data_IF_625696559448
#
_entry.id   IF_625696559448
#
_cell.length_a   1.000
_cell.length_b   1.000
_cell.length_c   1.000
_cell.angle_alpha   90.00
_cell.angle_beta   90.00
_cell.angle_gamma   90.00
#
_symmetry.space_group_name_H-M   'P 1'
#
loop_
_entity.id
_entity.type
_entity.pdbx_description
1 polymer ?
#
# COMPACT_ATOMS: atom_id res chain seq x y z
N UNK A 1 0.72 33.57 -36.67
CA UNK A 1 2.13 32.10 -36.27
C UNK A 1 1.51 31.84 -35.15
N UNK A 2 0.56 31.62 -34.38
CA UNK A 2 0.17 30.72 -33.04
C UNK A 2 1.38 29.51 -32.87
N UNK A 3 2.41 29.93 -32.32
CA UNK A 3 3.16 28.26 -31.60
C UNK A 3 2.03 27.81 -30.85
N UNK A 4 1.23 26.67 -30.86
CA UNK A 4 0.77 25.89 -29.93
C UNK A 4 1.94 25.24 -29.33
N UNK A 5 1.86 25.84 -27.65
CA UNK A 5 2.47 24.86 -26.60
C UNK A 5 1.84 24.11 -26.20
N UNK A 6 2.25 22.68 -27.09
CA UNK A 6 2.09 21.59 -26.95
C UNK A 6 2.33 21.11 -25.23
N UNK A 7 1.25 20.89 -24.59
CA UNK A 7 1.60 21.33 -23.08
C UNK A 7 2.22 19.63 -22.74
N UNK A 8 3.25 19.79 -21.89
CA UNK A 8 3.92 19.06 -21.16
C UNK A 8 3.82 18.47 -20.36
N UNK A 9 3.27 17.20 -20.34
CA UNK A 9 2.52 16.63 -19.44
C UNK A 9 3.43 16.96 -18.02
N UNK A 10 2.74 17.38 -17.04
CA UNK A 10 3.75 17.73 -15.94
C UNK A 10 4.40 16.43 -15.34
N UNK A 11 6.22 17.13 -15.41
CA UNK A 11 6.36 15.82 -14.58
C UNK A 11 6.05 15.29 -13.14
N UNK A 12 6.02 13.97 -13.32
CA UNK A 12 5.67 13.39 -12.07
C UNK A 12 7.09 13.37 -11.04
N UNK A 13 6.81 13.90 -10.13
CA UNK A 13 7.88 14.36 -8.85
C UNK A 13 8.32 13.04 -7.63
N UNK A 14 6.74 12.79 -7.54
CA UNK A 14 6.28 11.60 -5.90
C UNK A 14 5.71 10.65 -6.14
N UNK A 15 6.60 9.66 -5.56
CA UNK A 15 5.42 8.56 -5.20
C UNK A 15 5.24 7.63 -3.70
N UNK A 16 3.85 8.22 -3.15
CA UNK A 16 3.32 8.05 -2.21
C UNK A 16 2.54 6.86 -1.56
N UNK A 17 2.79 5.76 -2.51
CA UNK A 17 2.07 4.53 -2.47
C UNK A 17 3.15 2.97 -2.95
N UNK A 18 4.30 2.85 -2.07
CA UNK A 18 4.83 1.38 -2.61
C UNK A 18 5.65 0.66 -1.76
N UNK A 19 5.77 -0.31 -2.31
CA UNK A 19 6.03 -1.94 -1.27
C UNK A 19 7.32 -2.25 -1.16
N UNK A 20 7.94 -2.69 -0.04
CA UNK A 20 8.81 -3.29 -0.34
C UNK A 20 9.01 -4.81 0.44
N UNK A 21 10.32 -6.03 0.74
CA UNK A 21 10.26 -7.14 1.07
C UNK A 21 10.01 -7.01 2.65
N UNK A 22 9.93 -5.62 3.10
CA UNK A 22 9.26 -5.67 4.27
C UNK A 22 7.98 -5.97 4.76
N UNK A 23 7.32 -5.68 3.77
CA UNK A 23 5.68 -6.62 3.52
C UNK A 23 5.56 -7.42 2.40
N UNK A 24 5.03 -7.42 1.03
CA UNK A 24 5.25 -8.35 0.32
C UNK A 24 5.67 -7.96 -1.28
N UNK A 25 6.79 -6.76 -1.07
CA UNK A 25 6.92 -6.40 -2.48
C UNK A 25 8.17 -7.22 -2.90
N UNK A 26 8.63 -7.11 -4.31
CA UNK A 26 9.96 -7.73 -4.64
C UNK A 26 11.32 -7.26 -4.33
N UNK A 27 11.22 -5.82 -4.02
CA UNK A 27 12.70 -4.92 -4.10
C UNK A 27 12.70 -4.92 -2.29
N UNK A 28 14.07 -4.78 -1.87
CA UNK A 28 14.60 -4.20 -0.64
C UNK A 28 14.20 -2.46 -0.95
N UNK A 29 13.71 -2.41 0.41
CA UNK A 29 13.88 -0.65 0.45
C UNK A 29 14.62 -0.27 0.27
N UNK A 30 16.11 -0.49 0.26
CA UNK A 30 16.93 0.62 -0.42
C UNK A 30 17.10 0.09 -1.93
N UNK A 31 16.65 -1.10 -2.84
CA UNK A 31 16.86 -1.20 -4.13
C UNK A 31 15.15 -0.26 -4.53
N UNK A 32 14.26 -0.34 -3.85
CA UNK A 32 13.01 0.29 -4.28
C UNK A 32 13.41 1.85 -3.89
N UNK A 33 13.85 2.51 -3.37
CA UNK A 33 14.46 3.53 -3.24
C UNK A 33 15.64 4.14 -4.67
N UNK A 34 16.32 2.91 -4.57
CA UNK A 34 16.86 3.35 -6.36
C UNK A 34 16.71 3.58 -7.10
N UNK A 35 15.67 2.51 -7.31
CA UNK A 35 14.50 2.62 -8.75
C UNK A 35 13.81 3.83 -8.85
N UNK A 36 13.04 4.01 -7.69
CA UNK A 36 12.50 5.45 -7.84
C UNK A 36 13.17 6.40 -8.46
N UNK A 37 15.16 6.65 -7.65
CA UNK A 37 15.63 7.73 -8.29
C UNK A 37 16.07 7.35 -9.54
N UNK A 38 16.03 6.39 -10.47
CA UNK A 38 16.26 5.83 -11.27
C UNK A 38 15.21 6.80 -12.59
N UNK A 39 13.94 6.24 -12.15
CA UNK A 39 12.98 6.89 -12.58
C UNK A 39 12.84 8.10 -12.42
N UNK A 40 13.41 9.00 -11.76
CA UNK A 40 13.41 10.74 -11.80
C UNK A 40 12.20 11.44 -11.34
N UNK A 41 12.31 9.93 -9.73
CA UNK A 41 11.70 10.74 -8.36
C UNK A 41 12.28 11.77 -7.48
N UNK A 42 11.76 12.32 -7.12
CA UNK A 42 12.10 13.48 -6.07
C UNK A 42 11.51 12.58 -4.84
N UNK A 43 10.93 12.10 -4.47
CA UNK A 43 9.76 11.81 -3.31
C UNK A 43 9.57 10.55 -3.32
N UNK A 44 9.55 9.56 -2.75
CA UNK A 44 8.72 8.60 -2.35
C UNK A 44 8.81 7.93 -0.79
N UNK A 45 7.17 7.46 -0.52
CA UNK A 45 6.84 6.79 0.42
C UNK A 45 7.02 5.38 0.73
N UNK A 46 7.49 5.04 1.56
CA UNK A 46 7.41 3.65 2.11
C UNK A 46 6.52 3.38 2.82
N UNK A 47 5.59 2.69 2.27
CA UNK A 47 4.31 2.30 2.57
C UNK A 47 3.59 0.73 2.79
N UNK A 48 4.78 0.22 3.58
CA UNK A 48 5.08 -1.47 3.08
C UNK A 48 3.43 -1.64 4.15
N UNK A 49 2.59 -2.78 3.88
CA UNK A 49 1.40 -3.39 4.74
C UNK A 49 2.10 -3.43 6.10
N UNK A 50 0.80 -3.10 7.06
CA UNK A 50 0.96 -3.32 7.94
C UNK A 50 2.38 -3.24 9.20
N UNK A 51 3.37 -2.38 8.30
CA UNK A 51 4.82 -2.56 9.18
C UNK A 51 5.21 -0.91 8.68
N UNK A 52 6.16 -0.68 9.71
CA UNK A 52 7.14 0.97 8.95
C UNK A 52 8.54 0.50 9.13
N UNK A 53 9.04 -1.39 9.03
CA UNK A 53 10.10 -1.75 9.43
C UNK A 53 11.47 -1.30 7.52
N UNK A 54 10.82 -1.00 7.17
CA UNK A 54 11.60 -0.84 5.56
C UNK A 54 11.65 0.47 5.71
N UNK A 55 10.96 1.64 6.37
CA UNK A 55 11.89 2.69 6.22
C UNK A 55 12.89 3.14 6.46
N UNK A 56 13.71 3.15 7.69
CA UNK A 56 14.88 2.91 8.20
C UNK A 56 15.84 2.65 6.87
N UNK A 57 16.13 1.65 6.31
CA UNK A 57 16.93 1.15 5.16
C UNK A 57 16.19 2.09 4.10
N UNK A 58 15.50 2.35 3.70
CA UNK A 58 15.22 3.32 2.45
C UNK A 58 15.98 4.56 2.77
N UNK A 59 15.71 5.51 4.04
CA UNK A 59 16.26 6.55 4.18
C UNK A 59 17.95 6.38 4.50
N UNK A 60 18.67 5.61 3.90
CA UNK A 60 20.05 5.56 4.24
C UNK A 60 19.87 6.25 2.69
N UNK A 61 19.49 5.88 1.47
CA UNK A 61 19.56 6.43 0.01
C UNK A 61 19.97 7.89 -0.49
N UNK A 62 20.76 8.47 -0.83
CA UNK A 62 20.73 9.61 -0.61
C UNK A 62 20.07 10.10 -2.11
N UNK A 63 20.05 11.33 -2.06
CA UNK A 63 19.11 12.11 -3.51
C UNK A 63 17.79 11.56 -3.86
N UNK A 64 17.18 11.50 -2.69
CA UNK A 64 15.65 10.78 -2.91
C UNK A 64 14.90 11.59 -1.58
N UNK A 65 13.72 12.25 -1.36
CA UNK A 65 13.11 12.52 -0.44
C UNK A 65 12.67 11.24 0.09
N UNK A 66 12.66 10.01 1.52
CA UNK A 66 12.06 8.93 1.82
C UNK A 66 11.02 9.70 2.39
N UNK A 67 9.15 9.86 2.70
CA UNK A 67 8.59 9.86 3.16
C UNK A 67 7.84 8.49 4.04
N UNK A 68 8.28 8.47 5.35
CA UNK A 68 7.81 7.48 6.45
C UNK A 68 6.07 7.28 6.87
N UNK A 69 6.11 6.10 5.67
CA UNK A 69 4.24 5.20 5.77
C UNK A 69 4.58 4.11 6.35
N UNK A 70 3.03 4.09 6.30
CA UNK A 70 2.50 2.23 6.32
C UNK A 70 1.39 2.30 5.17
N UNK A 71 0.79 1.72 5.12
CA UNK A 71 -0.59 0.81 4.87
C UNK A 71 -1.26 -0.41 5.83
N UNK A 72 -1.96 0.39 6.03
CA UNK A 72 -3.03 -0.60 7.22
C UNK A 72 -3.79 -0.97 7.07
N UNK A 73 -4.10 -2.18 6.90
CA UNK A 73 -5.07 -3.23 7.11
C UNK A 73 -6.11 -2.35 7.59
N UNK A 74 -7.46 -2.11 7.16
CA UNK A 74 -8.27 -1.91 8.36
C UNK A 74 -9.66 -2.04 8.06
N UNK A 75 -10.70 -2.57 9.02
CA UNK A 75 -12.27 -2.55 8.63
C UNK A 75 -13.22 -1.14 8.71
N UNK A 76 -13.92 -0.98 7.82
CA UNK A 76 -14.57 -0.10 7.73
C UNK A 76 -16.12 -0.61 7.24
N UNK A 77 -17.16 -0.77 8.16
CA UNK A 77 -18.51 -1.70 7.46
C UNK A 77 -17.98 -3.38 7.44
N UNK A 78 -18.72 -3.54 6.76
CA UNK A 78 -18.20 -5.00 6.45
C UNK A 78 -17.22 -5.21 5.34
N UNK A 79 -16.55 -4.25 5.08
CA UNK A 79 -15.39 -3.99 4.04
C UNK A 79 -14.26 -4.11 4.89
N UNK A 80 -13.06 -5.04 4.24
CA UNK A 80 -11.68 -4.95 4.64
C UNK A 80 -10.97 -3.68 3.39
N UNK A 81 -10.51 -2.83 3.75
CA UNK A 81 -10.08 -1.67 3.31
C UNK A 81 -8.99 -1.33 4.05
N UNK A 82 -7.94 -0.40 2.78
CA UNK A 82 -6.70 -0.04 3.02
C UNK A 82 -6.64 1.41 3.50
N UNK A 83 -5.70 1.66 4.32
CA UNK A 83 -5.70 3.08 4.79
C UNK A 83 -3.97 3.56 4.99
N UNK A 84 -3.48 4.53 4.18
CA UNK A 84 -1.72 5.33 4.35
C UNK A 84 -2.28 6.27 5.75
N UNK A 85 -0.82 5.45 6.59
CA UNK A 85 -0.54 6.96 7.16
C UNK A 85 0.83 7.44 6.63
N UNK A 86 0.75 8.03 6.12
CA UNK A 86 1.88 9.48 5.67
C UNK A 86 2.53 9.68 6.39
N UNK A 87 3.81 10.20 6.63
CA UNK A 87 4.73 11.41 7.14
C UNK A 87 4.68 10.92 8.87
N UNK A 88 4.39 9.43 8.98
CA UNK A 88 4.24 8.70 10.45
C UNK A 88 5.63 8.97 10.99
N UNK A 89 5.80 9.20 12.21
CA UNK A 89 7.16 8.41 13.24
C UNK A 89 7.38 7.36 13.33
N UNK A 90 8.20 6.41 12.75
CA UNK A 90 8.35 5.27 12.66
C UNK A 90 8.53 4.41 13.86
N UNK A 91 8.79 5.76 15.17
CA UNK A 91 9.94 5.21 16.16
C UNK A 91 8.20 5.03 17.38
N UNK A 92 7.42 5.47 17.04
CA UNK A 92 5.56 5.60 17.65
C UNK A 92 5.21 4.34 18.44
N UNK A 93 5.12 4.14 19.23
CA UNK A 93 5.12 3.29 20.23
C UNK A 93 3.07 2.31 19.29
N UNK A 94 2.85 3.64 19.58
CA UNK A 94 1.09 2.73 19.03
C UNK A 94 0.90 2.87 17.83
N UNK A 95 1.26 3.24 16.96
CA UNK A 95 1.67 2.85 15.34
C UNK A 95 2.21 1.20 15.41
N UNK A 96 3.65 1.36 16.16
CA UNK A 96 4.45 -0.27 16.39
C UNK A 96 3.24 -0.87 17.17
N UNK A 97 2.62 -0.91 18.19
CA UNK A 97 1.80 -2.20 18.69
C UNK A 97 0.61 -2.26 17.89
N UNK A 98 -0.03 -1.55 17.05
CA UNK A 98 -0.93 -1.63 15.99
C UNK A 98 -0.03 -3.02 15.32
N UNK A 99 0.95 -2.42 14.14
CA UNK A 99 1.05 -3.41 13.21
C UNK A 99 2.05 -4.30 14.03
N UNK A 100 2.53 -4.50 15.05
CA UNK A 100 2.83 -6.40 15.38
C UNK A 100 1.44 -6.61 15.69
N UNK A 101 0.71 -6.40 16.57
CA UNK A 101 -0.59 -7.15 16.30
C UNK A 101 -1.20 -7.63 15.07
N UNK A 102 -1.25 -6.72 13.96
CA UNK A 102 -1.41 -7.25 12.55
C UNK A 102 -0.81 -8.09 12.13
N UNK A 103 0.71 -8.50 12.07
CA UNK A 103 1.99 -8.97 11.97
C UNK A 103 1.76 -10.26 12.10
N UNK A 104 0.97 -10.24 13.59
CA UNK A 104 1.42 -11.79 14.26
C UNK A 104 0.37 -12.89 13.64
N UNK A 105 -1.14 -11.54 13.51
CA UNK A 105 -2.24 -11.96 12.54
C UNK A 105 -1.96 -12.85 11.02
N UNK A 106 -1.17 -12.00 10.70
CA UNK A 106 -0.79 -12.39 9.33
C UNK A 106 0.18 -13.63 9.40
N UNK A 107 1.58 -13.77 9.71
CA UNK A 107 2.64 -15.01 9.98
C UNK A 107 1.06 -16.32 10.33
N UNK A 108 0.21 -16.08 11.21
CA UNK A 108 -0.52 -17.19 11.40
C UNK A 108 -1.70 -17.32 10.53
N UNK A 109 -2.20 -16.53 9.39
CA UNK A 109 -2.72 -16.97 8.40
C UNK A 109 -1.84 -17.21 7.41
N UNK A 110 -0.89 -16.65 7.17
CA UNK A 110 0.34 -17.61 5.92
C UNK A 110 0.27 -19.26 6.56
N UNK A 111 0.57 -19.51 7.66
CA UNK A 111 0.86 -20.92 7.91
C UNK A 111 -0.70 -21.84 7.83
N UNK A 112 -2.08 -20.96 8.02
CA UNK A 112 -3.30 -21.92 7.70
C UNK A 112 -3.35 -21.57 6.09
N UNK A 113 -2.96 -20.74 5.15
CA UNK A 113 -2.74 -21.33 3.89
C UNK A 113 -1.62 -22.07 3.69
N UNK A 114 -0.35 -22.12 4.50
CA UNK A 114 0.37 -23.44 4.32
C UNK A 114 -0.71 -24.83 4.17
N UNK A 115 -1.38 -25.44 5.42
CA UNK A 115 -1.88 -26.15 5.70
C UNK A 115 -3.07 -26.39 4.52
N UNK A 116 -4.17 -25.30 4.63
CA UNK A 116 -5.34 -25.47 3.65
C UNK A 116 -4.62 -25.91 2.36
N UNK A 117 -3.55 -25.24 1.64
CA UNK A 117 -3.22 -25.59 0.36
C UNK A 117 -2.77 -27.34 0.35
N UNK A 118 -1.79 -27.93 1.50
CA UNK A 118 -1.69 -28.87 1.39
C UNK A 118 -2.58 -29.88 1.28
N UNK A 119 -3.76 -29.70 2.05
CA UNK A 119 -4.69 -30.56 2.46
C UNK A 119 -6.20 -30.73 0.84
N UNK A 120 -5.64 -29.84 -0.02
CA UNK A 120 -6.00 -29.86 -1.52
C UNK A 120 -5.10 -30.50 -2.30
N UNK A 121 -4.21 -30.70 -2.34
CA UNK A 121 -2.84 -31.13 -3.24
C UNK A 121 -2.01 -30.66 -3.15
N UNK A 122 -1.81 -29.42 -2.94
CA UNK A 122 -0.94 -27.99 -3.67
C UNK A 122 0.27 -27.31 -2.11
N UNK A 123 0.95 -28.38 -1.87
CA UNK A 123 1.79 -28.50 -0.57
C UNK A 123 2.87 -27.51 -0.97
N UNK A 124 3.24 -26.26 -0.11
CA UNK A 124 4.38 -25.82 -0.41
C UNK A 124 5.66 -25.65 0.46
N UNK A 125 7.12 -25.55 -0.52
CA UNK A 125 7.99 -25.86 0.18
C UNK A 125 8.40 -25.35 1.59
N UNK A 126 8.62 -25.94 2.98
CA UNK A 126 8.68 -25.55 4.17
C UNK A 126 9.78 -24.70 4.34
N UNK A 127 11.42 -25.19 3.56
CA UNK A 127 11.82 -24.38 4.03
C UNK A 127 12.15 -23.09 2.93
N UNK A 128 11.01 -22.88 2.09
CA UNK A 128 10.90 -21.35 1.12
C UNK A 128 9.85 -20.57 2.20
N UNK A 129 8.90 -21.58 2.92
CA UNK A 129 7.92 -20.81 3.87
C UNK A 129 8.52 -20.17 4.89
N UNK A 130 9.88 -20.91 6.04
CA UNK A 130 10.69 -19.93 6.42
C UNK A 130 11.39 -18.81 5.98
N UNK A 131 11.83 -19.05 4.95
CA UNK A 131 12.57 -18.06 4.42
C UNK A 131 11.68 -16.90 4.14
N UNK A 132 10.41 -16.77 3.83
CA UNK A 132 9.28 -15.69 3.30
C UNK A 132 9.17 -14.89 5.01
N UNK A 133 8.87 -16.39 6.15
CA UNK A 133 8.68 -15.61 7.67
C UNK A 133 10.33 -15.16 7.94
N UNK A 134 11.30 -15.21 7.49
CA UNK A 134 12.52 -14.48 7.75
C UNK A 134 12.54 -13.26 7.34
N UNK A 135 12.14 -12.87 6.59
CA UNK A 135 12.65 -11.66 5.45
C UNK A 135 11.08 -11.06 5.69
N UNK A 136 9.96 -11.37 5.23
CA UNK A 136 9.13 -10.35 5.49
C UNK A 136 8.11 -10.25 6.49
N UNK A 137 8.38 -9.12 7.58
CA UNK A 137 7.48 -8.59 9.21
C UNK A 137 5.96 -8.76 8.69
N UNK A 138 5.35 -8.85 7.51
CA UNK A 138 4.31 -8.93 7.47
C UNK A 138 3.83 -9.91 6.06
N UNK A 139 3.64 -10.75 6.06
CA UNK A 139 3.43 -12.04 5.21
C UNK A 139 2.17 -11.69 4.23
N UNK A 140 1.83 -11.82 3.19
CA UNK A 140 0.55 -11.41 2.63
C UNK A 140 0.05 -12.82 1.47
N UNK A 141 -0.95 -12.36 1.14
CA UNK A 141 -0.99 -13.30 0.04
C UNK A 141 -0.37 -13.50 -1.44
N UNK A 142 0.31 -12.59 -1.45
CA UNK A 142 1.82 -11.86 -2.82
C UNK A 142 2.25 -13.40 -2.56
N UNK A 143 2.80 -13.84 -1.06
CA UNK A 143 3.96 -14.42 -0.80
C UNK A 143 3.31 -15.97 -1.00
N UNK A 144 1.89 -16.37 -0.74
CA UNK A 144 1.38 -17.45 -1.07
C UNK A 144 1.12 -17.94 -2.67
N UNK A 145 1.34 -17.04 -3.32
CA UNK A 145 1.22 -16.59 -4.76
C UNK A 145 2.74 -17.33 -5.54
N UNK A 146 3.43 -16.49 -4.92
CA UNK A 146 4.99 -16.74 -5.27
C UNK A 146 5.19 -17.98 -4.87
N UNK A 147 5.11 -18.68 -3.65
CA UNK A 147 5.22 -19.91 -2.98
C UNK A 147 4.45 -20.87 -4.10
N UNK A 148 3.46 -21.02 -4.74
CA UNK A 148 2.71 -21.65 -5.27
C UNK A 148 3.69 -21.75 -6.99
N UNK A 149 3.81 -20.39 -7.38
CA UNK A 149 5.01 -20.39 -8.71
C UNK A 149 5.79 -21.32 -8.35
N UNK A 150 6.32 -20.78 -6.93
CA UNK A 150 7.99 -21.65 -7.36
C UNK A 150 7.84 -23.29 -6.90
N UNK A 151 6.69 -23.57 -6.37
CA UNK A 151 6.23 -24.72 -6.53
C UNK A 151 5.88 -25.75 -7.46
N UNK A 152 5.32 -24.87 -8.55
CA UNK A 152 5.31 -25.34 -9.89
C UNK A 152 3.61 -25.91 -10.17
N UNK A 153 2.79 -25.17 -8.88
CA UNK A 153 1.55 -25.31 -8.36
C UNK A 153 0.51 -24.65 -9.63
N UNK A 154 0.97 -23.43 -10.35
CA UNK A 154 0.38 -22.21 -11.13
C UNK A 154 2.19 -21.81 -12.09
N UNK A 155 1.28 -21.07 -12.92
CA UNK A 155 1.73 -20.81 -13.73
C UNK A 155 2.53 -19.33 -14.36
N UNK A 156 1.27 -18.80 -13.58
CA UNK A 156 1.49 -16.80 -13.25
C UNK A 156 1.17 -16.35 -12.24
N UNK A 157 1.24 -15.53 -11.75
CA UNK A 157 1.05 -15.02 -10.32
C UNK A 157 -0.67 -15.01 -9.51
N UNK A 158 -1.32 -14.56 -10.98
CA UNK A 158 -2.61 -13.95 -11.22
C UNK A 158 -3.74 -15.15 -11.40
N UNK A 159 -3.22 -16.26 -11.13
CA UNK A 159 -4.10 -17.55 -11.12
C UNK A 159 -4.14 -18.31 -9.69
N UNK A 160 -3.25 -17.63 -8.84
CA UNK A 160 -3.12 -18.05 -7.66
C UNK A 160 -4.41 -17.07 -6.46
N UNK A 161 -4.68 -15.93 -7.30
CA UNK A 161 -5.67 -14.94 -6.78
C UNK A 161 -6.73 -15.21 -7.59
N UNK A 162 -6.62 -15.63 -8.48
CA UNK A 162 -8.09 -16.39 -8.93
C UNK A 162 -8.97 -17.52 -9.07
N UNK A 163 -7.99 -18.82 -9.16
CA UNK A 163 -8.31 -20.07 -9.13
C UNK A 163 -8.03 -20.67 -7.61
N UNK A 164 -6.84 -20.44 -7.24
CA UNK A 164 -6.25 -20.98 -6.00
C UNK A 164 -6.77 -21.00 -4.24
N UNK A 165 -6.11 -19.90 -4.25
CA UNK A 165 -6.44 -19.15 -3.10
C UNK A 165 -8.39 -19.02 -2.70
N UNK A 166 -9.40 -18.71 -3.57
CA UNK A 166 -10.65 -18.63 -3.22
C UNK A 166 -11.31 -20.15 -2.53
N UNK A 167 -10.23 -21.11 -3.02
CA UNK A 167 -10.51 -22.64 -2.93
C UNK A 167 -10.20 -22.66 -1.15
N UNK A 168 -9.74 -22.37 -1.00
CA UNK A 168 -9.04 -22.32 0.42
C UNK A 168 -9.47 -21.31 1.64
N UNK A 169 -10.13 -20.21 0.77
CA UNK A 169 -10.19 -19.05 1.98
C UNK A 169 -11.08 -19.04 3.26
N UNK A 170 -12.07 -20.24 3.27
CA UNK A 170 -13.20 -20.58 3.97
C UNK A 170 -12.10 -21.47 5.18
N UNK A 171 -10.90 -21.72 5.52
CA UNK A 171 -10.18 -23.07 5.91
C UNK A 171 -8.87 -22.05 6.07
N UNK A 172 -9.00 -21.01 6.19
CA UNK A 172 -7.78 -19.82 6.25
C UNK A 172 -8.14 -19.18 7.18
N UNK A 173 -7.25 -18.67 8.68
CA UNK A 173 -7.50 -18.06 9.60
C UNK A 173 -8.35 -16.46 8.92
N UNK A 174 -8.78 -15.77 9.46
CA UNK A 174 -9.09 -14.23 9.53
C UNK A 174 -7.69 -13.19 9.80
N UNK A 175 -7.50 -12.26 9.46
CA UNK A 175 -6.60 -11.05 9.89
C UNK A 175 -7.56 -10.52 10.80
N UNK A 176 -6.51 -10.26 11.49
CA UNK A 176 -7.04 -9.00 12.44
C UNK A 176 -7.14 -7.68 12.27
N UNK A 177 -7.91 -7.22 11.41
CA UNK A 177 -8.28 -6.05 11.44
C UNK A 177 -8.01 -4.67 12.86
N UNK A 178 -8.20 -3.57 12.31
CA UNK A 178 -8.16 -2.14 12.86
C UNK A 178 -9.38 -1.77 12.83
N UNK A 179 -10.28 -0.81 13.14
CA UNK A 179 -11.12 -0.14 12.69
C UNK A 179 -10.84 0.82 12.17
N UNK A 180 -11.45 0.88 11.07
CA UNK A 180 -10.83 2.57 10.08
C UNK A 180 -10.96 4.11 11.50
N UNK A 181 -11.68 4.44 12.41
CA UNK A 181 -11.19 5.12 13.17
C UNK A 181 -9.95 5.26 14.30
N UNK A 182 -9.99 3.74 14.65
CA UNK A 182 -8.99 3.38 15.15
C UNK A 182 -7.70 3.72 14.55
N UNK A 183 -7.48 3.33 13.41
CA UNK A 183 -6.14 3.73 12.16
C UNK A 183 -5.86 5.12 12.46
N UNK A 184 -7.11 5.43 11.98
CA UNK A 184 -7.07 7.71 11.71
C UNK A 184 -6.57 7.99 13.22
N UNK A 185 -6.69 7.50 14.42
CA UNK A 185 -6.29 8.08 15.51
C UNK A 185 -5.29 8.01 15.54
N UNK A 186 -4.45 6.54 15.60
CA UNK A 186 -3.07 5.94 15.87
C UNK A 186 -2.04 6.77 14.79
N UNK A 187 -2.71 7.01 13.52
CA UNK A 187 -1.56 7.88 12.64
C UNK A 187 -1.43 9.31 12.82
N UNK A 188 -2.47 9.71 13.72
CA UNK A 188 -2.61 10.99 14.20
C UNK A 188 -1.70 11.50 15.12
N UNK A 189 -1.68 10.31 16.00
CA UNK A 189 -0.59 10.32 17.00
C UNK A 189 0.60 10.24 16.77
N UNK A 190 0.96 9.30 15.43
CA UNK A 190 2.55 9.12 15.05
C UNK A 190 2.55 10.58 14.71
N UNK A 191 1.81 11.55 14.59
CA UNK A 191 2.10 12.72 13.62
C UNK A 191 1.80 12.37 12.02
N UNK A 192 1.33 11.68 11.69
CA UNK A 192 0.97 11.65 9.80
C UNK A 192 -0.52 12.07 9.73
N UNK A 193 -0.82 11.62 8.35
CA UNK A 193 -1.92 11.86 7.83
C UNK A 193 -2.48 10.37 7.52
N UNK A 194 -3.71 10.46 7.53
CA UNK A 194 -4.55 9.24 7.08
C UNK A 194 -5.55 9.12 6.01
N UNK A 195 -4.64 8.52 4.83
CA UNK A 195 -5.25 8.72 3.43
C UNK A 195 -6.22 7.58 3.31
N UNK A 196 -6.95 7.83 2.90
CA UNK A 196 -8.21 6.46 2.26
C UNK A 196 -7.04 5.25 1.08
N UNK A 197 -6.40 4.57 1.07
CA UNK A 197 -5.35 3.96 -0.33
C UNK A 197 -6.78 3.70 -1.12
N UNK A 198 -6.44 3.65 -2.31
CA UNK A 198 -7.22 2.56 -3.72
C UNK A 198 -8.41 2.69 -3.19
N UNK A 199 -9.90 3.59 -3.19
CA UNK A 199 -10.74 3.16 -2.43
C UNK A 199 -11.43 2.35 -3.39
N UNK A 200 -12.48 1.25 -3.01
CA UNK A 200 -13.43 0.79 -3.57
C UNK A 200 -14.57 1.90 -4.64
N UNK A 201 -14.78 0.86 -5.46
CA UNK A 201 -15.55 1.89 -6.66
C UNK A 201 -16.91 2.35 -6.79
N UNK A 202 -17.72 1.39 -5.71
CA UNK A 202 -18.84 1.01 -5.08
C UNK A 202 -18.76 1.75 -4.05
N UNK A 203 -17.82 3.24 -3.77
CA UNK A 203 -18.40 3.89 -2.52
C UNK A 203 -18.18 4.93 -3.10
N UNK A 204 -20.24 5.63 -2.48
CA UNK A 204 -20.80 6.65 -2.78
C UNK A 204 -20.55 7.57 -1.93
N UNK A 205 -20.73 9.62 -2.19
CA UNK A 205 -20.42 10.17 -1.81
C UNK A 205 -21.06 10.22 -0.15
N UNK A 206 -22.57 8.97 0.38
CA UNK A 206 -22.28 9.14 1.82
C UNK A 206 -21.41 8.50 2.69
N UNK A 207 -20.85 7.21 1.40
CA UNK A 207 -19.57 6.65 2.42
C UNK A 207 -18.56 7.63 2.56
N UNK A 208 -18.06 8.82 1.75
CA UNK A 208 -17.14 9.70 2.06
C UNK A 208 -17.35 10.62 3.03
N UNK A 209 -18.74 11.20 2.90
CA UNK A 209 -19.59 11.68 4.29
C UNK A 209 -19.15 11.60 5.92
N UNK A 210 -19.31 10.00 5.94
CA UNK A 210 -19.33 9.07 7.06
C UNK A 210 -17.57 9.33 7.25
N UNK A 211 -16.69 9.19 6.57
CA UNK A 211 -14.67 9.15 6.90
C UNK A 211 -14.49 10.60 7.02
N UNK A 212 -15.28 11.12 6.13
CA UNK A 212 -15.22 12.79 6.59
C UNK A 212 -15.66 13.19 8.42
N UNK A 213 -16.90 12.30 8.87
CA UNK A 213 -16.80 12.47 10.19
C UNK A 213 -16.21 12.20 11.10
N UNK A 214 -15.29 10.94 10.45
CA UNK A 214 -13.55 10.25 11.54
C UNK A 214 -13.00 11.05 11.14
N UNK A 215 -12.48 12.05 10.41
CA UNK A 215 -11.14 13.09 10.28
C UNK A 215 -10.22 12.79 9.54
N UNK A 216 -10.20 11.83 8.29
CA UNK A 216 -9.76 11.62 7.43
C UNK A 216 -9.05 12.70 6.86
N UNK A 217 -8.12 12.51 6.36
CA UNK A 217 -7.40 13.55 5.69
C UNK A 217 -7.35 13.85 4.76
N UNK A 218 -7.46 12.73 3.70
CA UNK A 218 -7.59 12.53 2.08
C UNK A 218 -7.93 11.37 1.78
N UNK A 219 -7.71 10.79 0.63
CA UNK A 219 -7.77 9.69 -0.37
C UNK A 219 -6.55 9.85 -1.65
N UNK A 220 -6.49 8.95 -1.92
CA UNK A 220 -5.37 8.29 -3.34
C UNK A 220 -6.41 8.41 -3.93
N UNK A 221 -6.29 9.26 -5.30
CA UNK A 221 -7.43 9.80 -6.22
C UNK A 221 -6.61 9.07 -7.66
N UNK A 222 -5.31 8.98 -7.86
CA UNK A 222 -4.55 8.47 -9.04
C UNK A 222 -3.66 7.30 -7.91
N UNK A 223 -4.28 5.96 -8.62
CA UNK A 223 -3.74 4.47 -8.82
C UNK A 223 -3.71 3.44 -9.81
N UNK A 224 -3.43 2.25 -9.79
CA UNK A 224 -3.09 1.59 -10.71
C UNK A 224 -4.88 0.90 -11.03
N UNK A 225 -5.19 1.45 -11.97
CA UNK A 225 -6.74 0.86 -12.08
C UNK A 225 -7.93 1.42 -12.23
N UNK A 226 -7.38 3.34 -12.01
CA UNK A 226 -8.58 3.66 -11.51
C UNK A 226 -8.93 4.45 -13.12
N UNK A 227 -10.18 4.54 -12.92
CA UNK A 227 -10.45 5.21 -14.21
C UNK A 227 -10.60 7.11 -13.78
N UNK A 228 -10.59 7.85 -15.14
CA UNK A 228 -10.94 8.73 -15.49
C UNK A 228 -11.83 9.67 -14.40
N UNK A 229 -12.82 9.02 -14.89
CA UNK A 229 -14.43 9.17 -14.17
C UNK A 229 -13.90 9.23 -12.57
N UNK A 230 -13.50 8.23 -11.93
CA UNK A 230 -13.56 7.40 -10.54
C UNK A 230 -12.46 8.55 -10.18
N UNK A 231 -11.11 9.00 -10.93
CA UNK A 231 -10.46 9.96 -10.30
C UNK A 231 -11.14 11.58 -10.48
N UNK A 232 -11.92 11.73 -11.09
CA UNK A 232 -12.27 13.33 -10.86
C UNK A 232 -13.79 13.72 -9.82
N UNK A 233 -14.29 11.85 -9.98
CA UNK A 233 -15.51 11.89 -8.46
C UNK A 233 -14.48 11.67 -7.09
N UNK A 234 -13.30 11.27 -7.21
CA UNK A 234 -12.59 11.40 -5.83
C UNK A 234 -12.19 12.42 -5.17
N UNK A 235 -11.75 13.46 -6.51
CA UNK A 235 -11.25 14.97 -6.64
C UNK A 235 -12.35 15.80 -5.81
N UNK A 236 -13.52 15.48 -6.31
CA UNK A 236 -14.98 15.95 -6.23
C UNK A 236 -14.79 16.04 -4.12
N UNK A 237 -15.14 14.50 -4.02
CA UNK A 237 -15.43 13.91 -2.36
C UNK A 237 -14.11 14.84 -1.98
N UNK A 238 -12.11 14.97 -2.30
CA UNK A 238 -11.65 15.41 -2.01
C UNK A 238 -11.80 17.03 -1.52
N UNK A 239 -12.14 17.95 -2.45
CA UNK A 239 -12.93 19.12 -2.23
C UNK A 239 -13.40 19.38 -1.48
N UNK A 240 -14.78 18.72 -1.28
CA UNK A 240 -15.71 18.92 -0.66
C UNK A 240 -16.08 18.83 0.93
N UNK A 241 -15.06 17.83 0.94
CA UNK A 241 -14.54 17.58 2.67
C UNK A 241 -12.98 18.28 3.24
N UNK A 242 -12.49 18.84 2.31
CA UNK A 242 -11.12 19.49 2.82
C UNK A 242 -10.26 18.26 2.54
N UNK A 243 -9.87 17.42 1.98
CA UNK A 243 -8.92 16.90 2.09
C UNK A 243 -7.83 16.82 0.90
N UNK A 244 -6.49 16.52 1.39
CA UNK A 244 -5.66 16.19 -0.32
C UNK A 244 -6.11 15.29 -0.70
N UNK A 245 -5.83 15.56 -1.91
CA UNK A 245 -5.48 14.08 -2.52
C UNK A 245 -4.11 13.61 -2.92
N UNK A 246 -3.86 12.36 -3.03
CA UNK A 246 -2.72 11.38 -2.61
C UNK A 246 -2.36 10.89 -4.59
N UNK A 247 -1.66 10.23 -4.80
CA UNK A 247 -1.41 9.29 -6.18
C UNK A 247 -0.11 8.28 -5.58
N UNK A 248 0.03 7.44 -5.96
CA UNK A 248 1.15 6.34 -5.80
C UNK A 248 0.83 4.99 -6.94
N UNK A 249 1.83 4.41 -6.99
CA UNK A 249 2.31 3.54 -8.14
C UNK A 249 1.60 1.78 -7.26
N UNK A 250 1.68 2.17 -6.30
CA UNK A 250 1.57 0.67 -4.95
C UNK A 250 2.47 -0.34 -5.90
N UNK A 251 3.17 -0.14 -6.09
CA UNK A 251 4.40 -0.75 -6.45
C UNK A 251 4.23 -2.17 -5.75
N UNK A 252 4.60 -3.08 -6.24
CA UNK A 252 4.85 -4.69 -5.57
C UNK A 252 6.40 -5.19 -6.31
N UNK A 253 6.31 -4.87 -7.44
CA UNK A 253 7.26 -5.72 -8.21
C UNK A 253 7.28 -5.53 -9.53
N UNK A 254 8.34 -6.10 -10.20
CA UNK A 254 8.56 -5.71 -11.44
C UNK A 254 7.50 -6.65 -12.97
N UNK A 255 6.69 -7.15 -12.30
CA UNK A 255 5.80 -8.38 -13.12
C UNK A 255 4.78 -7.14 -13.36
N UNK A 256 4.55 -6.59 -12.53
CA UNK A 256 3.38 -5.10 -13.18
C UNK A 256 3.65 -3.93 -13.44
N UNK A 257 4.18 -3.93 -14.83
CA UNK A 257 4.71 -3.26 -15.66
C UNK A 257 3.42 -1.42 -15.63
N UNK A 258 2.56 -1.74 -15.01
CA UNK A 258 1.67 -0.62 -15.15
C UNK A 258 2.14 0.19 -13.61
N UNK A 259 2.88 -0.68 -12.53
CA UNK A 259 2.79 -0.08 -11.41
C UNK A 259 4.19 0.23 -10.81
N UNK A 260 4.82 0.41 -11.80
CA UNK A 260 6.27 1.11 -11.45
C UNK A 260 6.39 2.09 -11.07
N UNK A 261 7.33 2.67 -10.22
CA UNK A 261 7.09 4.02 -9.69
C UNK A 261 8.01 5.20 -10.77
N UNK A 262 7.20 6.07 -10.64
CA UNK A 262 6.75 7.66 -11.72
C UNK A 262 6.36 6.81 -13.17
N UNK A 263 5.31 6.06 -13.03
CA UNK A 263 3.96 5.65 -14.00
C UNK A 263 3.30 6.62 -13.47
N UNK A 264 2.44 6.30 -11.95
CA UNK A 264 1.81 7.07 -11.29
C UNK A 264 2.31 8.07 -10.22
N UNK A 265 1.79 8.72 -10.23
CA UNK A 265 2.20 9.74 -8.71
C UNK A 265 1.72 10.95 -8.82
N UNK A 266 2.44 12.04 -8.48
CA UNK A 266 2.06 12.95 -8.15
C UNK A 266 3.04 14.60 -8.68
N UNK A 267 2.61 15.46 -8.99
CA UNK A 267 3.00 16.81 -10.07
C UNK A 267 3.70 17.21 -8.50
N UNK A 268 5.06 18.34 -8.73
CA UNK A 268 5.08 19.08 -7.69
C UNK A 268 3.92 19.77 -6.95
N UNK A 269 3.11 20.55 -7.47
CA UNK A 269 2.35 20.99 -7.00
C UNK A 269 1.30 20.37 -6.12
N UNK A 270 1.21 19.45 -6.55
CA UNK A 270 0.10 18.41 -5.92
C UNK A 270 1.00 18.15 -4.82
N UNK A 271 2.36 17.16 -4.81
CA UNK A 271 2.83 17.04 -3.31
C UNK A 271 3.42 17.78 -2.74
N UNK A 272 3.22 19.12 -2.61
CA UNK A 272 3.52 20.21 -2.11
C UNK A 272 2.22 20.88 -1.57
N UNK A 273 1.01 20.32 -1.86
CA UNK A 273 -0.05 20.83 -0.69
C UNK A 273 -0.30 19.20 -0.10
N UNK A 274 0.19 18.46 -0.32
CA UNK A 274 0.26 17.14 0.67
C UNK A 274 1.07 17.70 2.11
N UNK A 275 2.37 17.70 1.28
CA UNK A 275 3.39 18.10 2.36
C UNK A 275 3.01 19.78 3.67
N UNK A 276 2.67 20.35 3.20
CA UNK A 276 1.73 21.30 3.64
C UNK A 276 0.50 21.29 4.48
N UNK A 277 -0.17 20.05 4.39
CA UNK A 277 -1.21 19.71 5.29
C UNK A 277 -0.52 18.42 6.29
N UNK A 278 0.52 18.06 5.94
CA UNK A 278 1.51 17.36 7.09
C UNK A 278 2.58 18.12 7.60
N UNK A 279 2.39 19.68 7.63
CA UNK A 279 2.86 20.72 8.06
C UNK A 279 4.94 20.80 7.71
N UNK A 280 4.94 20.27 6.83
CA UNK A 280 6.28 19.44 5.85
C UNK A 280 6.91 20.77 4.77
#
# INVERSE_FOLDING_TARGET
MCRQLAGLNPRIVADLHAHTTASDGDDTPSRLAVRAKHAKLDVLAITDHDTVAGVAEAMTIPGITIVAGVELSVSFRDHEVHMLGLFVDPANADLRAVCDRISVSRRRRLRGYVEALASIGLPLPEHRVASVEAISTCPGRRHVANLLLEAGHIRQRSQAFVEVLPKVAGHVPGKDLVSIADAIDVVHRAGGLAILAHPPGEFDGAIYGELAALKLDGVESKHNGVSLTQTDFLKEQATRHGWVCTAGSDFHGADSPDRVPGRIGMTSAEYAAVARRAGR
#
